data_IF_760924551699
#
_entry.id   IF_760924551699
#
_cell.length_a   1.000
_cell.length_b   1.000
_cell.length_c   1.000
_cell.angle_alpha   90.00
_cell.angle_beta   90.00
_cell.angle_gamma   90.00
#
_symmetry.space_group_name_H-M   'P 1'
#
loop_
_entity.id
_entity.type
_entity.pdbx_description
1 polymer ?
#
# COMPACT_ATOMS: atom_id res chain seq x y z
N UNK A 1 -2.40 -11.32 53.93
CA UNK A 1 -3.13 -10.02 53.50
C UNK A 1 -3.14 -10.47 52.29
N UNK A 2 -4.32 -10.49 51.36
CA UNK A 2 -5.59 -10.62 51.41
C UNK A 2 -6.17 -9.37 51.91
N UNK A 3 -6.16 -8.89 50.61
CA UNK A 3 -7.35 -7.44 50.17
C UNK A 3 -8.09 -8.09 49.13
N UNK A 4 -9.01 -8.74 49.01
CA UNK A 4 -9.98 -8.83 47.71
C UNK A 4 -11.27 -7.97 48.09
N UNK A 5 -11.50 -7.34 47.87
CA UNK A 5 -12.95 -6.29 47.62
C UNK A 5 -12.98 -6.41 46.42
N UNK A 6 -14.18 -7.13 45.90
CA UNK A 6 -15.71 -6.47 45.86
C UNK A 6 -15.85 -6.45 44.45
N UNK A 7 -16.80 -7.45 43.14
CA UNK A 7 -18.33 -7.79 43.29
C UNK A 7 -18.90 -7.00 43.37
N UNK A 8 -19.13 -6.39 42.45
CA UNK A 8 -20.12 -5.01 41.76
C UNK A 8 -21.44 -6.19 40.96
N UNK A 9 -22.10 -6.43 41.32
CA UNK A 9 -22.85 -7.35 39.90
C UNK A 9 -23.59 -6.08 39.87
N UNK A 10 -23.57 -6.05 38.25
CA UNK A 10 -24.58 -4.90 37.72
C UNK A 10 -25.50 -5.53 36.49
N UNK A 11 -26.28 -6.34 37.13
CA UNK A 11 -27.75 -7.00 36.38
C UNK A 11 -28.64 -5.82 36.09
N UNK A 12 -28.31 -4.63 34.89
CA UNK A 12 -29.30 -3.92 34.10
C UNK A 12 -29.80 -4.80 33.46
N UNK A 13 -30.90 -5.36 33.03
CA UNK A 13 -31.59 -5.44 31.67
C UNK A 13 -32.03 -4.31 31.27
N UNK A 14 -31.47 -3.44 30.35
CA UNK A 14 -32.41 -2.51 29.74
C UNK A 14 -32.63 -2.95 28.07
N UNK A 15 -33.97 -3.61 27.75
CA UNK A 15 -34.30 -3.73 26.93
C UNK A 15 -34.30 -2.21 26.13
N UNK A 16 -33.79 -2.32 24.94
CA UNK A 16 -33.50 -0.93 23.74
C UNK A 16 -34.14 -1.76 22.54
N UNK A 17 -34.50 -0.67 21.75
CA UNK A 17 -35.01 -1.17 20.20
C UNK A 17 -34.13 -1.43 19.71
N UNK A 18 -34.45 -1.79 18.61
CA UNK A 18 -33.60 -2.99 17.28
C UNK A 18 -33.55 -1.54 16.64
N UNK A 19 -31.96 -1.22 16.51
CA UNK A 19 -31.50 -0.52 15.58
C UNK A 19 -31.26 -1.07 14.24
N UNK A 20 -32.16 -0.88 13.32
CA UNK A 20 -32.28 -0.91 11.64
C UNK A 20 -30.79 0.37 11.58
N UNK A 21 -29.85 -0.71 11.03
CA UNK A 21 -29.02 0.56 10.87
C UNK A 21 -29.19 0.38 9.25
N UNK A 22 -29.90 0.80 8.51
CA UNK A 22 -29.75 0.73 7.08
C UNK A 22 -28.37 1.22 7.09
N UNK A 23 -27.23 1.32 7.03
CA UNK A 23 -25.90 1.46 6.44
C UNK A 23 -26.34 2.00 5.02
N UNK A 24 -27.02 3.05 4.40
CA UNK A 24 -26.10 3.73 3.36
C UNK A 24 -24.85 4.08 3.86
N UNK A 25 -24.46 3.34 3.23
CA UNK A 25 -23.18 3.90 2.38
C UNK A 25 -22.99 4.94 1.76
N UNK A 26 -22.47 5.86 2.50
CA UNK A 26 -22.63 7.23 2.08
C UNK A 26 -21.41 7.12 1.30
N UNK A 27 -21.50 7.33 -0.55
CA UNK A 27 -21.29 7.41 -1.66
C UNK A 27 -19.96 8.33 -1.79
N UNK A 28 -18.62 7.38 -1.26
CA UNK A 28 -17.50 7.57 -0.97
C UNK A 28 -16.37 8.35 -2.06
N UNK A 29 -16.95 9.71 -2.31
CA UNK A 29 -16.36 11.12 -3.26
C UNK A 29 -14.77 11.04 -3.32
N UNK A 30 -13.71 10.21 -2.40
CA UNK A 30 -12.89 9.85 -2.39
C UNK A 30 -12.03 9.36 -3.22
N UNK A 31 -12.98 8.31 -4.27
CA UNK A 31 -12.35 7.46 -4.84
C UNK A 31 -12.40 7.53 -6.27
N UNK A 32 -13.21 8.92 -6.92
CA UNK A 32 -13.13 9.31 -8.28
C UNK A 32 -12.20 10.10 -8.24
N UNK A 33 -11.59 10.89 -7.35
CA UNK A 33 -10.36 11.78 -7.33
C UNK A 33 -8.91 11.13 -7.49
N UNK A 34 -8.94 9.63 -7.00
CA UNK A 34 -8.08 9.01 -6.46
C UNK A 34 -7.53 8.06 -8.24
N UNK A 35 -8.57 8.16 -8.70
CA UNK A 35 -9.30 6.93 -9.80
C UNK A 35 -8.50 7.86 -11.20
N UNK A 36 -8.85 9.26 -10.73
CA UNK A 36 -8.64 10.70 -11.88
C UNK A 36 -7.13 10.94 -11.98
N UNK A 37 -6.91 11.13 -10.74
CA UNK A 37 -4.98 11.10 -10.79
C UNK A 37 -4.36 9.82 -11.18
N UNK A 38 -4.77 8.70 -11.16
CA UNK A 38 -3.68 7.34 -11.59
C UNK A 38 -3.57 7.45 -12.98
N UNK A 39 -4.99 7.80 -13.80
CA UNK A 39 -5.34 7.83 -15.08
C UNK A 39 -4.60 9.47 -16.07
N UNK A 40 -4.17 10.42 -14.88
CA UNK A 40 -3.62 11.23 -15.37
C UNK A 40 -2.08 10.99 -16.04
N UNK A 41 -1.81 11.46 -17.25
CA UNK A 41 -0.75 11.43 -18.13
C UNK A 41 0.54 11.92 -17.49
N UNK A 42 1.52 11.88 -17.27
CA UNK A 42 2.46 12.63 -16.95
C UNK A 42 3.97 12.32 -17.20
N UNK A 43 4.65 13.44 -18.31
CA UNK A 43 5.86 13.09 -18.86
C UNK A 43 7.15 13.28 -18.05
N UNK A 44 7.91 12.82 -17.95
CA UNK A 44 9.18 12.64 -17.15
C UNK A 44 10.02 12.13 -17.96
N UNK A 45 11.53 13.30 -18.04
CA UNK A 45 12.59 12.85 -19.08
C UNK A 45 13.80 12.00 -18.11
N UNK A 46 14.21 10.79 -18.94
CA UNK A 46 14.95 9.83 -19.06
C UNK A 46 16.32 10.19 -18.55
N UNK A 47 17.11 9.69 -17.92
CA UNK A 47 18.73 10.23 -18.25
C UNK A 47 18.98 9.74 -19.55
N UNK A 48 20.38 10.13 -20.41
CA UNK A 48 20.48 9.44 -21.22
C UNK A 48 21.15 7.93 -21.41
N UNK A 49 20.51 6.94 -22.01
CA UNK A 49 21.52 5.87 -22.04
C UNK A 49 23.35 5.74 -21.54
N UNK A 50 23.82 6.39 -23.01
CA UNK A 50 24.85 6.55 -22.81
C UNK A 50 25.65 7.78 -22.99
N UNK A 51 26.34 8.15 -22.51
CA UNK A 51 27.45 9.46 -22.31
C UNK A 51 26.35 10.89 -22.53
N UNK A 52 27.00 12.63 -22.62
CA UNK A 52 26.13 13.32 -22.84
C UNK A 52 25.55 13.69 -24.57
N UNK A 53 26.04 13.03 -25.36
CA UNK A 53 25.89 13.06 -26.76
C UNK A 53 24.56 12.98 -27.32
N UNK A 54 23.92 11.71 -26.77
CA UNK A 54 22.67 11.24 -27.39
C UNK A 54 22.18 11.85 -26.12
N UNK A 55 21.10 13.23 -26.09
CA UNK A 55 20.41 13.81 -25.06
C UNK A 55 19.53 12.66 -24.27
N UNK A 56 18.90 12.83 -22.98
CA UNK A 56 17.93 12.43 -22.82
C UNK A 56 16.22 12.26 -23.02
N UNK A 57 15.78 11.31 -23.58
CA UNK A 57 14.52 10.96 -23.92
C UNK A 57 13.43 11.43 -22.87
N UNK A 58 11.90 12.07 -23.55
CA UNK A 58 11.35 12.35 -22.71
C UNK A 58 9.91 11.08 -22.87
N UNK A 59 9.55 10.28 -21.78
CA UNK A 59 8.75 9.57 -21.57
C UNK A 59 7.56 10.09 -21.04
N UNK A 60 6.09 9.59 -21.45
CA UNK A 60 5.13 9.73 -21.01
C UNK A 60 4.28 8.70 -21.05
N UNK A 61 3.37 8.87 -19.58
CA UNK A 61 3.08 7.67 -19.01
C UNK A 61 1.95 7.88 -17.97
N UNK A 62 1.07 7.38 -17.55
CA UNK A 62 -0.10 7.44 -16.25
C UNK A 62 0.57 7.31 -15.38
N UNK A 63 -0.06 8.02 -14.24
CA UNK A 63 0.43 7.86 -12.88
C UNK A 63 0.34 6.05 -12.50
N UNK A 64 -0.84 5.40 -12.43
CA UNK A 64 -0.73 4.07 -12.63
C UNK A 64 0.07 3.51 -13.01
N UNK A 65 0.40 3.82 -14.16
CA UNK A 65 2.07 3.01 -15.23
C UNK A 65 3.37 3.61 -14.36
N UNK A 66 3.66 4.34 -13.95
CA UNK A 66 4.76 4.97 -13.84
C UNK A 66 4.82 4.08 -12.03
N UNK A 67 3.60 3.77 -11.23
CA UNK A 67 3.56 3.25 -10.22
C UNK A 67 3.80 1.82 -10.28
N UNK A 68 3.44 1.31 -10.94
CA UNK A 68 3.67 -0.28 -11.31
C UNK A 68 5.55 -0.32 -11.62
N UNK A 69 5.94 0.45 -12.43
CA UNK A 69 7.17 0.62 -13.22
C UNK A 69 8.07 0.31 -11.20
N UNK A 70 7.85 1.33 -10.93
CA UNK A 70 8.14 1.51 -9.73
C UNK A 70 8.05 0.04 -8.89
N UNK A 71 7.07 -0.16 -8.43
CA UNK A 71 6.81 -1.30 -7.60
C UNK A 71 7.72 -2.55 -7.85
N UNK A 72 7.46 -2.82 -9.34
CA UNK A 72 8.03 -3.57 -10.31
C UNK A 72 9.78 -3.84 -10.05
N UNK A 73 10.32 -2.48 -10.00
CA UNK A 73 11.54 -1.92 -9.57
C UNK A 73 12.02 -2.52 -8.29
N UNK A 74 11.11 -2.10 -7.11
CA UNK A 74 11.62 -2.52 -5.96
C UNK A 74 11.39 -3.93 -5.28
N UNK A 75 10.32 -4.79 -6.16
CA UNK A 75 10.39 -6.00 -5.75
C UNK A 75 11.69 -6.66 -6.60
N UNK A 76 11.62 -6.52 -7.27
CA UNK A 76 13.46 -6.48 -8.08
C UNK A 76 14.56 -6.84 -7.58
N UNK A 77 14.84 -5.17 -6.58
CA UNK A 77 15.75 -5.30 -5.87
C UNK A 77 15.68 -5.88 -4.55
N UNK A 78 14.53 -5.88 -4.38
CA UNK A 78 14.72 -6.49 -2.79
C UNK A 78 14.85 -8.00 -2.73
N UNK A 79 14.33 -8.69 -3.73
CA UNK A 79 14.87 -10.28 -4.08
C UNK A 79 16.22 -10.36 -4.13
N UNK A 80 16.77 -9.26 -4.85
CA UNK A 80 18.31 -9.24 -5.28
C UNK A 80 19.03 -8.84 -3.41
N UNK A 81 18.53 -8.21 -2.83
CA UNK A 81 18.95 -7.69 -1.38
C UNK A 81 18.77 -8.97 -0.32
N UNK A 82 17.33 -9.32 -0.20
CA UNK A 82 16.88 -10.47 0.81
C UNK A 82 17.28 -11.94 0.76
N UNK A 83 18.34 -11.95 -0.79
CA UNK A 83 18.70 -13.57 -1.10
C UNK A 83 19.42 -13.94 0.17
N UNK A 84 19.33 -14.94 0.89
CA UNK A 84 20.52 -15.47 1.52
C UNK A 84 21.77 -15.63 0.92
N UNK A 85 23.16 -15.49 0.77
CA UNK A 85 24.27 -15.52 0.22
C UNK A 85 24.13 -17.36 1.25
N UNK A 86 23.57 -18.20 0.28
CA UNK A 86 23.99 -19.33 0.79
C UNK A 86 25.59 -19.65 0.66
N UNK A 87 26.35 -20.17 2.31
CA UNK A 87 27.31 -20.04 2.07
C UNK A 87 27.81 -21.66 1.27
N UNK A 88 29.06 -21.46 0.23
CA UNK A 88 28.90 -22.39 -0.56
C UNK A 88 28.66 -23.54 -0.54
N UNK A 89 28.83 -24.43 -1.76
CA UNK A 89 28.88 -25.88 -1.95
C UNK A 89 29.14 -26.70 -1.15
N UNK A 90 28.61 -27.73 -0.36
CA UNK A 90 29.46 -29.16 -0.25
C UNK A 90 29.49 -29.63 -1.07
N UNK A 91 30.41 -30.05 -2.14
CA UNK A 91 31.16 -31.50 -2.56
C UNK A 91 30.22 -32.47 -2.07
N UNK A 92 29.77 -33.81 -2.66
CA UNK A 92 29.84 -34.58 -2.28
C UNK A 92 29.54 -35.40 -3.75
#
# INVERSE_FOLDING_TARGET
MRLLICMGVFAAAIAGPVMAEENVQQPSEMSTTSEAWLNQTVCKRRPPPTGSRIGGEKVCMTNRQWQFMWSEARHGVDRMQNKPISKGGSGS
#
